data_IF_392532994221
#
_entry.id   IF_392532994221
#
_cell.length_a   1.000
_cell.length_b   1.000
_cell.length_c   1.000
_cell.angle_alpha   90.00
_cell.angle_beta   90.00
_cell.angle_gamma   90.00
#
_symmetry.space_group_name_H-M   'P 1'
#
loop_
_entity.id
_entity.type
_entity.pdbx_description
1 polymer ?
#
# COMPACT_ATOMS: atom_id res chain seq x y z
N UNK A 1 12.63 -78.46 -31.40
CA UNK A 1 13.02 -76.87 -31.94
C UNK A 1 11.51 -76.06 -31.58
N UNK A 2 11.50 -75.16 -31.21
CA UNK A 2 9.99 -74.58 -30.53
C UNK A 2 10.08 -73.27 -31.48
N UNK A 3 9.74 -72.88 -32.36
CA UNK A 3 9.49 -71.08 -32.74
C UNK A 3 9.46 -70.28 -31.63
N UNK A 4 10.89 -69.13 -31.98
CA UNK A 4 10.45 -68.29 -31.01
C UNK A 4 9.19 -67.43 -31.71
N UNK A 5 7.78 -66.91 -31.74
CA UNK A 5 6.60 -65.73 -31.86
C UNK A 5 7.68 -64.64 -31.01
N UNK A 6 8.14 -63.32 -31.91
CA UNK A 6 8.63 -62.63 -31.62
C UNK A 6 7.09 -61.80 -31.98
N UNK A 7 7.13 -60.70 -30.57
CA UNK A 7 5.66 -59.44 -30.64
C UNK A 7 6.33 -58.62 -31.69
N UNK A 8 5.05 -57.86 -32.35
CA UNK A 8 5.47 -57.18 -33.16
C UNK A 8 5.86 -55.99 -32.61
N UNK A 9 7.39 -54.98 -32.83
CA UNK A 9 7.58 -54.01 -32.20
C UNK A 9 6.57 -53.03 -32.63
N UNK A 10 5.83 -52.39 -31.40
CA UNK A 10 5.26 -50.80 -31.47
C UNK A 10 6.30 -50.01 -31.91
N UNK A 11 5.82 -49.13 -32.59
CA UNK A 11 6.66 -48.25 -32.75
C UNK A 11 5.79 -47.15 -32.46
N UNK A 12 6.87 -46.28 -30.66
CA UNK A 12 6.00 -45.33 -30.19
C UNK A 12 6.70 -44.47 -30.99
N UNK A 13 5.79 -44.04 -31.86
CA UNK A 13 6.05 -42.51 -32.54
C UNK A 13 5.61 -41.37 -31.98
N UNK A 14 6.63 -40.32 -32.03
CA UNK A 14 6.44 -39.02 -31.43
C UNK A 14 6.83 -38.43 -30.12
N UNK A 15 8.31 -38.39 -29.88
CA UNK A 15 8.24 -37.34 -28.40
C UNK A 15 9.42 -36.32 -28.46
N UNK A 16 9.56 -35.73 -29.51
CA UNK A 16 10.36 -34.63 -29.94
C UNK A 16 10.04 -33.04 -30.28
N UNK A 17 8.79 -32.85 -30.32
CA UNK A 17 8.17 -31.64 -29.98
C UNK A 17 7.70 -31.55 -28.34
N UNK A 18 8.07 -32.68 -27.53
CA UNK A 18 7.68 -32.58 -26.51
C UNK A 18 8.31 -32.23 -25.34
N UNK A 19 9.78 -33.07 -25.46
CA UNK A 19 11.01 -32.40 -24.90
C UNK A 19 11.51 -31.05 -25.13
N UNK A 20 11.59 -30.43 -26.29
CA UNK A 20 11.97 -28.98 -26.35
C UNK A 20 11.14 -28.18 -25.64
N UNK A 21 9.99 -28.20 -26.01
CA UNK A 21 8.75 -27.43 -25.14
C UNK A 21 8.74 -27.62 -23.98
N UNK A 22 8.62 -28.98 -23.09
CA UNK A 22 9.03 -29.55 -21.65
C UNK A 22 9.76 -28.66 -21.07
N UNK A 23 11.32 -28.50 -21.44
CA UNK A 23 12.46 -27.82 -21.19
C UNK A 23 12.16 -26.36 -21.27
N UNK A 24 11.79 -25.74 -22.40
CA UNK A 24 11.38 -24.37 -21.95
C UNK A 24 9.89 -23.83 -20.89
N UNK A 25 8.95 -25.12 -20.92
CA UNK A 25 8.38 -24.77 -19.94
C UNK A 25 8.56 -24.90 -18.53
N UNK A 26 10.05 -25.64 -18.44
CA UNK A 26 10.60 -25.92 -17.09
C UNK A 26 11.02 -25.17 -17.08
N UNK A 27 12.21 -24.17 -17.63
CA UNK A 27 13.02 -22.65 -17.44
C UNK A 27 11.96 -21.77 -16.73
N UNK A 28 11.16 -22.01 -18.03
CA UNK A 28 9.65 -20.49 -17.33
C UNK A 28 9.25 -20.50 -15.69
N UNK A 29 9.40 -22.29 -15.88
CA UNK A 29 8.46 -22.18 -13.76
C UNK A 29 9.54 -22.09 -13.03
N UNK A 30 11.09 -22.01 -13.12
CA UNK A 30 12.12 -22.20 -12.33
C UNK A 30 12.19 -20.16 -12.15
N UNK A 31 12.02 -19.42 -13.78
CA UNK A 31 11.98 -18.39 -13.70
C UNK A 31 11.35 -17.45 -12.79
N UNK A 32 9.68 -17.96 -13.10
CA UNK A 32 8.64 -17.96 -12.12
C UNK A 32 8.91 -17.59 -10.78
N UNK A 33 9.16 -19.24 -10.15
CA UNK A 33 9.25 -19.81 -9.02
C UNK A 33 10.16 -18.47 -8.47
N UNK A 34 11.09 -18.41 -9.04
CA UNK A 34 12.43 -17.50 -8.51
C UNK A 34 12.00 -15.51 -8.58
N UNK A 35 11.33 -15.66 -9.54
CA UNK A 35 10.57 -13.93 -9.03
C UNK A 35 9.76 -13.89 -8.15
N UNK A 36 8.73 -15.00 -8.09
CA UNK A 36 7.81 -15.21 -6.53
C UNK A 36 8.66 -14.95 -5.61
N UNK A 37 9.60 -15.98 -5.17
CA UNK A 37 10.08 -16.20 -3.82
C UNK A 37 11.07 -14.76 -3.60
N UNK A 38 11.90 -13.99 -4.60
CA UNK A 38 12.52 -12.96 -4.10
C UNK A 38 11.34 -11.43 -4.46
N UNK A 39 10.16 -11.56 -5.16
CA UNK A 39 9.18 -10.51 -4.90
C UNK A 39 8.30 -10.73 -3.51
N UNK A 40 8.08 -12.06 -2.90
CA UNK A 40 7.23 -12.16 -1.84
C UNK A 40 7.68 -11.54 -0.68
N UNK A 41 8.80 -11.55 -0.49
CA UNK A 41 9.76 -10.92 1.00
C UNK A 41 9.49 -9.12 0.77
N UNK A 42 9.60 -8.54 -0.47
CA UNK A 42 9.37 -7.20 -0.39
C UNK A 42 7.74 -6.76 -0.28
N UNK A 43 7.02 -7.54 -1.09
CA UNK A 43 5.79 -6.87 -0.94
C UNK A 43 5.17 -7.45 0.78
N UNK A 44 5.72 -8.51 1.34
CA UNK A 44 5.73 -8.79 2.55
C UNK A 44 5.57 -7.56 3.59
N UNK A 45 7.40 -6.95 3.48
CA UNK A 45 7.24 -5.59 3.82
C UNK A 45 6.81 -4.37 3.34
N UNK A 46 6.61 -3.90 2.30
CA UNK A 46 5.08 -3.20 1.77
C UNK A 46 4.23 -3.42 2.20
N UNK A 47 3.69 -4.09 2.70
CA UNK A 47 2.29 -4.54 3.34
C UNK A 47 2.18 -3.99 4.59
N UNK A 48 3.68 -4.74 5.28
CA UNK A 48 3.79 -4.04 6.92
C UNK A 48 3.40 -2.36 6.96
N UNK A 49 4.46 -1.94 6.05
CA UNK A 49 4.80 -0.37 5.93
C UNK A 49 3.67 0.39 5.69
N UNK A 50 2.58 0.11 4.52
CA UNK A 50 1.34 0.07 4.47
C UNK A 50 0.48 0.35 5.49
N UNK A 51 0.29 -0.91 5.98
CA UNK A 51 -0.32 -0.90 7.33
C UNK A 51 0.12 -0.43 8.55
N UNK A 52 1.28 0.32 8.69
CA UNK A 52 1.52 1.36 9.69
C UNK A 52 1.41 2.80 9.12
N UNK A 53 1.59 2.51 7.96
CA UNK A 53 0.85 4.45 7.52
C UNK A 53 -0.36 4.30 7.19
N UNK A 54 -1.36 3.32 7.03
CA UNK A 54 -2.70 3.05 7.61
C UNK A 54 -3.27 3.42 8.65
N UNK A 55 -2.59 3.02 9.65
CA UNK A 55 -2.92 2.77 11.30
C UNK A 55 -2.29 4.30 11.49
N UNK A 56 -0.95 4.96 11.27
CA UNK A 56 -0.93 6.31 11.30
C UNK A 56 -1.74 7.50 11.17
N UNK A 57 -1.95 7.48 9.61
CA UNK A 57 -2.74 8.53 8.90
C UNK A 57 -4.23 8.74 9.97
N UNK A 58 -4.57 6.95 10.47
CA UNK A 58 -5.93 7.35 10.89
C UNK A 58 -5.67 8.04 12.58
N UNK A 59 -4.61 7.36 13.58
CA UNK A 59 -4.56 8.56 14.19
C UNK A 59 -3.98 9.88 14.08
N UNK A 60 -3.42 10.23 13.58
CA UNK A 60 -3.58 11.12 12.47
C UNK A 60 -4.67 12.19 12.13
N UNK A 61 -5.97 12.03 11.68
CA UNK A 61 -6.79 12.32 11.20
C UNK A 61 -7.68 12.43 12.67
N UNK A 62 -8.04 11.30 13.63
CA UNK A 62 -8.36 11.57 14.85
C UNK A 62 -7.80 12.83 15.58
N UNK A 63 -6.75 12.63 15.86
CA UNK A 63 -5.81 14.00 16.55
C UNK A 63 -6.05 15.03 15.87
N UNK A 64 -6.45 15.49 14.82
CA UNK A 64 -6.11 16.85 14.03
C UNK A 64 -7.40 17.05 14.23
N UNK A 65 -9.03 16.09 14.16
CA UNK A 65 -10.14 16.71 14.37
C UNK A 65 -10.31 16.98 15.74
N UNK A 66 -9.94 16.31 17.13
CA UNK A 66 -9.83 16.62 18.38
C UNK A 66 -9.34 18.48 18.62
N UNK A 67 -7.62 18.68 17.90
CA UNK A 67 -7.67 19.96 17.95
C UNK A 67 -8.36 20.69 17.28
N UNK A 68 -8.84 20.93 16.27
CA UNK A 68 -9.42 21.63 15.53
C UNK A 68 -11.00 22.17 16.62
N UNK A 69 -11.36 20.96 17.07
CA UNK A 69 -12.56 20.91 18.06
C UNK A 69 -11.98 21.82 19.02
N UNK A 70 -11.42 21.63 19.91
CA UNK A 70 -10.33 21.89 20.66
C UNK A 70 -10.15 23.78 20.62
N UNK A 71 -9.93 23.81 19.44
CA UNK A 71 -9.69 25.25 18.55
C UNK A 71 -10.80 26.17 19.13
N UNK A 72 -11.40 25.34 18.26
CA UNK A 72 -12.86 25.99 18.08
C UNK A 72 -13.54 26.20 19.58
N UNK A 73 -13.60 25.20 20.01
CA UNK A 73 -14.02 25.68 21.34
C UNK A 73 -13.24 26.13 22.63
N UNK A 74 -11.99 26.44 22.99
CA UNK A 74 -11.03 27.48 23.24
C UNK A 74 -11.89 28.90 22.99
N UNK A 75 -11.68 29.01 21.39
CA UNK A 75 -11.87 30.59 21.13
C UNK A 75 -13.30 30.89 21.29
N UNK A 76 -14.30 29.97 21.12
CA UNK A 76 -15.83 30.17 21.45
C UNK A 76 -15.89 30.32 23.07
N UNK A 77 -15.60 29.68 24.04
CA UNK A 77 -15.50 29.61 25.16
C UNK A 77 -14.88 31.03 25.65
N UNK A 78 -13.92 31.85 25.50
CA UNK A 78 -13.41 33.11 25.91
C UNK A 78 -14.28 34.15 25.26
N UNK A 79 -14.99 33.92 24.17
CA UNK A 79 -15.22 34.92 23.05
C UNK A 79 -16.77 35.13 23.53
N UNK A 80 -17.60 33.64 24.09
CA UNK A 80 -18.62 33.58 23.99
C UNK A 80 -19.77 34.78 24.89
N UNK A 81 -19.25 35.55 25.54
CA UNK A 81 -20.00 36.73 26.21
C UNK A 81 -19.85 38.13 25.20
N UNK A 82 -19.12 38.17 24.02
CA UNK A 82 -18.34 39.20 23.44
C UNK A 82 -19.14 39.25 22.11
N UNK A 83 -18.83 38.69 21.35
CA UNK A 83 -19.42 38.03 19.79
C UNK A 83 -20.61 37.25 19.62
N UNK A 84 -21.47 37.70 20.42
CA UNK A 84 -23.15 37.83 19.72
C UNK A 84 -23.82 38.82 19.17
N UNK A 85 -23.00 38.07 17.70
CA UNK A 85 -24.10 38.44 16.49
C UNK A 85 -23.11 38.37 15.25
N UNK A 86 -22.39 39.88 14.60
CA UNK A 86 -21.54 39.71 13.70
C UNK A 86 -20.23 39.01 13.63
N UNK A 87 -19.92 38.83 14.59
CA UNK A 87 -18.87 38.24 14.76
C UNK A 87 -18.59 36.68 15.21
N UNK A 88 -19.32 36.35 14.64
CA UNK A 88 -19.74 34.36 14.88
C UNK A 88 -18.85 34.03 13.79
N UNK A 89 -17.87 34.31 12.60
CA UNK A 89 -17.47 33.52 11.28
C UNK A 89 -16.42 33.32 11.74
N UNK A 90 -15.18 34.29 12.72
CA UNK A 90 -14.11 34.29 12.64
C UNK A 90 -13.51 32.90 13.66
N UNK A 91 -14.02 32.42 14.59
CA UNK A 91 -13.91 31.27 15.17
C UNK A 91 -13.56 29.87 13.70
N UNK A 92 -14.81 29.78 12.78
CA UNK A 92 -14.47 29.32 12.19
C UNK A 92 -13.35 29.27 11.23
N UNK A 93 -12.88 30.82 10.36
CA UNK A 93 -11.86 31.11 10.14
C UNK A 93 -10.48 30.62 10.84
N UNK A 94 -10.52 31.00 11.73
CA UNK A 94 -9.08 30.90 12.71
C UNK A 94 -9.28 29.31 12.50
N UNK A 95 -10.31 28.26 12.70
CA UNK A 95 -9.84 27.15 12.84
C UNK A 95 -9.44 26.67 11.36
N UNK A 96 -9.65 27.14 10.35
CA UNK A 96 -9.25 26.59 9.06
C UNK A 96 -8.12 27.06 8.87
N UNK A 97 -7.56 27.96 9.20
CA UNK A 97 -6.07 28.86 9.40
C UNK A 97 -5.29 27.83 10.37
N UNK A 98 -5.82 27.67 10.96
CA UNK A 98 -5.01 25.94 11.57
C UNK A 98 -4.99 25.07 11.48
N UNK A 99 -6.05 24.12 10.38
CA UNK A 99 -5.93 23.46 9.99
C UNK A 99 -4.73 23.56 8.50
N UNK A 100 -4.83 24.42 7.82
CA UNK A 100 -4.12 24.63 6.70
C UNK A 100 -2.53 24.79 6.84
N UNK A 101 -2.23 25.61 8.39
CA UNK A 101 -1.08 25.27 8.71
C UNK A 101 -0.66 24.14 8.96
N UNK A 102 -1.51 22.91 10.09
CA UNK A 102 -1.57 21.71 10.12
C UNK A 102 -0.63 21.15 8.70
N UNK A 103 -1.78 21.13 7.23
CA UNK A 103 -1.41 20.45 6.49
C UNK A 103 -0.32 20.94 5.92
N UNK A 104 -0.06 22.17 5.61
CA UNK A 104 1.29 23.19 5.31
C UNK A 104 2.51 22.11 5.81
N UNK A 105 2.76 21.83 7.51
CA UNK A 105 3.40 21.59 8.33
C UNK A 105 3.50 20.21 7.99
N UNK A 106 2.58 19.25 7.96
CA UNK A 106 2.58 18.03 7.40
C UNK A 106 3.19 18.13 5.86
N UNK A 107 2.76 18.58 4.88
CA UNK A 107 3.34 18.61 3.34
C UNK A 107 5.12 18.76 3.23
N UNK A 108 4.91 20.04 4.09
CA UNK A 108 6.75 20.28 4.10
C UNK A 108 7.51 19.28 5.36
N UNK A 109 7.21 18.72 5.90
CA UNK A 109 7.44 17.08 6.34
C UNK A 109 7.70 15.92 5.23
N UNK A 110 7.08 16.16 5.36
CA UNK A 110 6.73 14.74 3.90
C UNK A 110 8.23 15.37 2.33
N UNK A 111 8.07 16.84 2.21
CA UNK A 111 9.10 17.36 1.00
C UNK A 111 10.67 17.00 1.67
N UNK A 112 10.62 17.52 3.06
CA UNK A 112 11.76 17.54 3.79
C UNK A 112 12.68 16.08 3.90
N UNK A 113 11.97 15.08 4.39
CA UNK A 113 12.29 13.75 4.35
C UNK A 113 13.04 13.27 3.24
N UNK A 114 12.30 13.63 1.92
CA UNK A 114 12.47 13.40 0.54
C UNK A 114 13.99 13.65 -0.19
N UNK A 115 14.52 15.19 0.57
CA UNK A 115 15.62 15.75 -0.17
C UNK A 115 17.02 15.41 1.11
N UNK A 116 16.94 14.67 2.14
CA UNK A 116 17.95 14.14 3.07
C UNK A 116 18.11 12.91 2.82
#
# INVERSE_FOLDING_TARGET
>A
MPETRVAPYTKNGDKTDNSMTAQISELWQLIVAYAKQETIEPIKGLARFVGYGVLGSICLAIGLTFLLLATLRALQTETGSSMQGHLSWIPYLVTVAVGAIVAGLAGMQITKKRKG
#
